data_IF_228400686655
#
_entry.id   IF_228400686655
#
_cell.length_a   1.000
_cell.length_b   1.000
_cell.length_c   1.000
_cell.angle_alpha   90.00
_cell.angle_beta   90.00
_cell.angle_gamma   90.00
#
_symmetry.space_group_name_H-M   'P 1'
#
loop_
_entity.id
_entity.type
_entity.pdbx_description
1 polymer ?
#
# COMPACT_ATOMS: atom_id res chain seq x y z
N UNK A 1 -7.95 -7.99 -6.74
CA UNK A 1 -7.42 -6.86 -7.09
C UNK A 1 -9.05 -5.58 -7.18
N UNK A 2 -8.87 -4.88 -6.77
CA UNK A 2 -9.87 -3.86 -6.92
C UNK A 2 -11.48 -4.06 -5.78
N UNK A 3 -11.42 -5.12 -4.85
CA UNK A 3 -12.27 -5.40 -3.86
C UNK A 3 -11.68 -4.45 -2.91
N UNK A 4 -12.54 -4.37 -1.44
CA UNK A 4 -12.45 -3.98 -0.10
C UNK A 4 -11.18 -4.50 0.75
N UNK A 5 -10.90 -5.44 0.55
CA UNK A 5 -10.05 -6.15 1.35
C UNK A 5 -8.86 -6.13 1.09
N UNK A 6 -8.03 -5.36 1.95
CA UNK A 6 -6.34 -4.90 1.79
C UNK A 6 -5.19 -6.44 1.57
N UNK A 7 -4.70 -6.11 0.84
CA UNK A 7 -3.07 -7.00 0.67
C UNK A 7 -2.45 -7.10 2.37
N UNK A 8 -2.41 -5.80 2.58
CA UNK A 8 -1.79 -5.71 3.98
C UNK A 8 -2.37 -6.16 5.33
N UNK A 9 -3.56 -7.00 5.35
CA UNK A 9 -4.42 -7.17 6.27
C UNK A 9 -4.25 -8.65 5.96
N UNK A 10 -4.88 -9.28 4.43
CA UNK A 10 -5.11 -10.50 3.95
C UNK A 10 -3.66 -10.95 3.57
N UNK A 11 -2.87 -10.43 3.14
CA UNK A 11 -1.71 -11.68 3.11
C UNK A 11 -0.52 -10.71 3.25
N UNK A 12 0.19 -10.56 4.18
CA UNK A 12 0.98 -9.37 4.81
C UNK A 12 2.57 -10.04 4.54
N UNK A 13 2.56 -11.66 4.19
CA UNK A 13 3.83 -12.25 3.88
C UNK A 13 4.10 -12.32 2.74
N UNK A 14 3.44 -11.79 1.78
CA UNK A 14 3.44 -11.80 0.44
C UNK A 14 4.45 -10.24 0.18
N UNK A 15 4.31 -9.63 0.85
CA UNK A 15 4.41 -7.97 0.66
C UNK A 15 6.17 -8.37 1.06
N UNK A 16 6.47 -8.82 2.67
CA UNK A 16 7.71 -8.82 2.73
C UNK A 16 8.91 -9.65 2.08
N UNK A 17 8.25 -11.28 1.66
CA UNK A 17 8.42 -11.48 0.57
C UNK A 17 9.24 -11.07 -0.87
N UNK A 18 8.08 -9.90 -1.24
CA UNK A 18 8.99 -9.46 -2.09
C UNK A 18 9.40 -8.17 -2.38
N UNK A 19 9.65 -7.35 -0.74
CA UNK A 19 10.77 -6.60 -0.43
C UNK A 19 11.91 -7.19 -0.07
N UNK A 20 12.28 -8.60 0.45
CA UNK A 20 13.14 -9.32 0.65
C UNK A 20 13.66 -9.54 -0.74
N UNK A 21 12.90 -10.52 -1.63
CA UNK A 21 13.17 -10.85 -3.17
C UNK A 21 14.07 -9.74 -3.89
N UNK A 22 13.74 -8.40 -3.94
CA UNK A 22 14.01 -7.30 -4.64
C UNK A 22 15.13 -6.79 -4.26
N UNK A 23 15.16 -6.60 -2.52
CA UNK A 23 16.29 -6.03 -2.10
C UNK A 23 17.62 -6.90 -2.12
N UNK A 24 17.50 -8.03 -1.87
CA UNK A 24 18.62 -8.96 -2.48
C UNK A 24 19.38 -8.36 -3.43
N UNK A 25 18.33 -7.93 -4.81
CA UNK A 25 18.93 -7.81 -5.90
C UNK A 25 19.75 -7.15 -6.18
N UNK A 26 18.89 -5.45 -6.13
CA UNK A 26 19.08 -4.35 -6.36
C UNK A 26 18.39 -3.49 -5.10
N UNK A 27 18.75 -2.53 -4.10
CA UNK A 27 18.29 -1.81 -2.94
C UNK A 27 17.90 -0.26 -3.91
N UNK A 28 18.38 0.13 -4.82
CA UNK A 28 17.94 1.24 -5.71
C UNK A 28 16.46 0.73 -6.50
N UNK A 29 15.92 0.18 -6.24
CA UNK A 29 13.80 -0.46 -7.14
C UNK A 29 13.57 -0.58 -5.91
N UNK A 30 12.63 0.68 -6.40
CA UNK A 30 11.43 0.97 -5.30
C UNK A 30 10.18 0.08 -5.19
N UNK A 31 9.78 -0.28 -4.07
CA UNK A 31 8.53 -1.40 -3.85
C UNK A 31 7.14 -0.70 -3.31
N UNK A 32 6.52 -0.85 -4.34
CA UNK A 32 5.30 -0.31 -3.83
C UNK A 32 3.73 -1.33 -3.96
N UNK A 33 3.24 -1.63 -2.93
CA UNK A 33 1.85 -2.37 -2.71
C UNK A 33 0.58 -1.64 -3.34
N UNK A 34 0.01 -2.46 -3.65
CA UNK A 34 -1.82 -2.25 -4.00
C UNK A 34 -2.35 -3.73 -3.63
N UNK A 35 -3.79 -3.39 -4.37
CA UNK A 35 -4.60 -4.27 -4.25
C UNK A 35 -5.60 -3.97 -2.63
N UNK A 36 -6.72 -3.20 -2.41
CA UNK A 36 -7.65 -2.99 -1.76
C UNK A 36 -6.92 -1.99 -0.31
N UNK A 37 -6.31 -0.99 -0.75
CA UNK A 37 -5.45 -0.22 -0.17
C UNK A 37 -6.87 1.23 -0.03
N UNK A 38 -7.47 1.54 1.44
CA UNK A 38 -8.50 2.59 1.43
C UNK A 38 -7.90 2.92 2.72
N UNK A 39 -7.78 2.96 3.82
CA UNK A 39 -7.73 3.44 5.03
C UNK A 39 -6.09 3.46 5.04
N UNK A 40 -6.17 4.65 5.92
CA UNK A 40 -4.53 5.14 6.69
C UNK A 40 -4.03 4.44 7.46
N UNK A 41 -4.80 3.27 8.07
CA UNK A 41 -3.67 2.07 8.19
C UNK A 41 -3.14 1.14 7.30
N UNK A 42 -3.96 0.93 6.37
CA UNK A 42 -3.49 0.54 5.50
C UNK A 42 -1.78 0.64 4.68
N UNK A 43 -1.84 1.90 4.60
CA UNK A 43 -0.85 2.54 4.24
C UNK A 43 0.51 2.70 5.02
N UNK A 44 -0.34 2.78 6.44
CA UNK A 44 1.20 2.51 7.22
C UNK A 44 1.69 1.08 7.87
N UNK A 45 1.00 -0.11 7.81
CA UNK A 45 1.28 -1.29 7.56
C UNK A 45 1.61 -1.58 6.24
N UNK A 46 1.36 -1.12 4.95
CA UNK A 46 2.40 -1.62 4.24
C UNK A 46 4.20 -1.09 3.84
N UNK A 47 4.28 0.08 4.35
CA UNK A 47 5.29 0.92 5.00
C UNK A 47 6.17 0.34 6.16
N UNK A 48 5.66 0.13 7.13
CA UNK A 48 5.94 -1.42 8.47
C UNK A 48 6.39 -2.37 7.52
N UNK A 49 6.51 -3.05 6.40
CA UNK A 49 6.53 -4.16 5.96
C UNK A 49 7.82 -4.18 5.08
N UNK A 50 7.89 -2.83 4.93
CA UNK A 50 9.43 -2.63 3.61
C UNK A 50 9.28 -2.20 2.76
N UNK A 51 7.89 -1.58 2.17
CA UNK A 51 7.55 -0.92 0.98
C UNK A 51 7.71 0.01 1.09
N UNK A 52 8.25 1.12 -0.11
CA UNK A 52 8.58 2.54 0.05
C UNK A 52 7.11 3.04 -0.14
N UNK A 53 6.03 2.83 -0.33
CA UNK A 53 4.61 3.31 -0.67
C UNK A 53 3.60 2.38 -1.25
N UNK A 54 2.46 2.83 -1.50
CA UNK A 54 1.54 1.97 -1.95
C UNK A 54 0.53 2.94 -3.35
N UNK A 55 0.03 2.35 -4.25
CA UNK A 55 -0.98 1.95 -5.66
C UNK A 55 -2.37 2.04 -5.34
N UNK A 56 -2.91 3.62 -5.52
CA UNK A 56 -4.66 3.46 -5.10
C UNK A 56 -4.96 3.29 -6.93
N UNK A 57 -6.24 2.55 -6.96
CA UNK A 57 -7.13 2.48 -7.65
C UNK A 57 -8.71 3.01 -7.69
N UNK A 58 -9.72 1.88 -7.04
CA UNK A 58 -10.83 2.55 -6.91
C UNK A 58 -11.45 2.95 -5.89
N UNK A 59 -10.44 2.68 -5.07
CA UNK A 59 -10.54 3.50 -3.31
C UNK A 59 -10.26 5.36 -3.48
N UNK A 60 -9.66 5.90 -4.72
CA UNK A 60 -9.10 6.87 -4.83
C UNK A 60 -10.16 7.67 -6.20
N UNK A 61 -9.97 6.84 -7.01
CA UNK A 61 -11.03 7.02 -8.21
C UNK A 61 -12.58 7.44 -7.70
N UNK A 62 -12.72 6.48 -7.10
CA UNK A 62 -14.13 6.36 -6.61
C UNK A 62 -14.65 7.44 -5.55
N UNK A 63 -13.50 7.88 -4.93
CA UNK A 63 -13.87 8.65 -3.63
C UNK A 63 -14.65 9.47 -3.82
N UNK A 64 -16.01 9.97 -3.02
CA UNK A 64 -16.41 11.51 -3.04
C UNK A 64 -15.70 12.65 -2.85
N UNK A 65 -14.46 12.66 -2.50
CA UNK A 65 -13.81 13.89 -2.21
C UNK A 65 -12.12 13.46 -2.61
N UNK A 66 -11.54 13.29 -3.35
CA UNK A 66 -10.35 12.53 -3.77
C UNK A 66 -9.39 13.41 -3.00
N UNK A 67 -9.28 14.57 -2.40
CA UNK A 67 -8.37 15.72 -1.91
C UNK A 67 -8.46 15.00 -0.49
N UNK A 68 -9.41 14.85 0.08
CA UNK A 68 -9.66 14.68 1.42
C UNK A 68 -9.51 12.72 1.77
N UNK A 69 -10.21 12.52 0.88
CA UNK A 69 -8.94 10.86 0.47
C UNK A 69 -7.57 10.09 0.87
N UNK A 70 -7.23 11.35 -0.34
CA UNK A 70 -5.39 11.34 0.04
C UNK A 70 -4.97 11.90 1.55
N UNK A 71 -5.37 12.96 1.61
CA UNK A 71 -4.97 13.37 2.96
C UNK A 71 -5.25 12.80 4.41
N UNK A 72 -6.71 11.79 4.33
CA UNK A 72 -6.53 10.93 5.58
C UNK A 72 -5.50 9.59 5.09
N UNK A 73 -5.40 9.53 4.29
CA UNK A 73 -4.44 8.11 3.86
C UNK A 73 -3.04 8.59 3.84
N UNK A 74 -2.31 9.76 3.77
CA UNK A 74 -0.96 9.80 4.49
C UNK A 74 -0.98 10.02 5.44
N UNK A 75 -1.85 10.70 6.59
CA UNK A 75 -2.28 10.94 7.66
C UNK A 75 -1.35 10.78 9.03
N UNK A 76 -0.51 9.62 8.92
CA UNK A 76 -0.21 8.38 9.40
C UNK A 76 1.42 8.46 9.19
N UNK A 77 1.80 8.90 8.22
CA UNK A 77 3.58 8.90 7.55
C UNK A 77 4.11 10.17 8.29
#
# INVERSE_FOLDING_TARGET
IGGDISVTTAKPEVITRVVEGVSTINKNVRILTGAGIKRKEDVKKAVELGTDGVLLASGFVKAKNPKEFLRDLVSVL
#
